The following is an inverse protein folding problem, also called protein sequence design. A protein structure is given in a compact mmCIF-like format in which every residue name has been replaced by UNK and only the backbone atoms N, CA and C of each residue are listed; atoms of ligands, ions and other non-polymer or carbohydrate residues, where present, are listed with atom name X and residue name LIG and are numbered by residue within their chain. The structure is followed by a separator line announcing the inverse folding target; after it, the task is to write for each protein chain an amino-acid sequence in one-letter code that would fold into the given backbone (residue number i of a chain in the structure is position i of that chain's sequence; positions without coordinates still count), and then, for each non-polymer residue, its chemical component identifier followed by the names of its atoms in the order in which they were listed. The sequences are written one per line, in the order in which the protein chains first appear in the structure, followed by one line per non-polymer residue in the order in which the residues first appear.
data_IF_276422909842
#
_entry.id   IF_276422909842
#
_cell.length_a   1.000
_cell.length_b   1.000
_cell.length_c   1.000
_cell.angle_alpha   90.00
_cell.angle_beta   90.00
_cell.angle_gamma   90.00
#
_symmetry.space_group_name_H-M   'P 1'
#
loop_
_entity.id
_entity.type
_entity.pdbx_description
1 polymer ?
#
# COMPACT_ATOMS: atom_id res chain seq x y z
N UNK A 1 20.30 4.54 -8.86
CA UNK A 1 19.85 4.78 -7.96
C UNK A 1 18.84 5.29 -7.09
N UNK A 2 17.87 4.74 -7.19
CA UNK A 2 16.62 5.65 -7.10
C UNK A 2 16.77 5.77 -5.29
N UNK A 3 17.19 6.45 -4.66
CA UNK A 3 17.38 6.62 -3.62
C UNK A 3 15.88 7.92 -2.80
N UNK A 4 15.31 7.83 -3.52
CA UNK A 4 14.14 8.96 -3.13
C UNK A 4 12.58 8.41 -3.04
N UNK A 5 12.14 7.38 -2.69
CA UNK A 5 10.99 6.74 -1.89
C UNK A 5 10.64 7.31 -0.45
N UNK A 6 11.25 7.53 0.50
CA UNK A 6 10.88 8.65 1.84
C UNK A 6 11.86 9.71 2.01
N UNK A 7 10.83 10.79 2.02
CA UNK A 7 11.41 12.39 2.20
C UNK A 7 10.88 12.64 3.56
N UNK A 8 11.23 13.54 4.36
CA UNK A 8 10.37 13.68 5.37
C UNK A 8 10.67 15.32 5.28
N UNK A 9 9.01 15.94 5.05
CA UNK A 9 8.87 17.27 3.95
C UNK A 9 9.08 18.58 5.59
N UNK A 10 8.84 18.10 6.58
CA UNK A 10 9.13 19.16 7.27
C UNK A 10 10.00 19.00 8.45
N UNK A 11 10.79 19.65 8.59
CA UNK A 11 12.00 19.71 9.75
C UNK A 11 11.41 19.39 10.90
N UNK A 12 12.56 18.72 11.92
CA UNK A 12 12.11 17.58 12.89
C UNK A 12 13.25 18.17 14.04
N UNK A 13 12.65 18.14 14.75
CA UNK A 13 13.92 18.29 16.25
C UNK A 13 14.40 17.28 16.97
N UNK A 14 14.54 17.31 18.24
CA UNK A 14 14.84 16.25 19.24
C UNK A 14 13.85 15.72 19.84
N UNK A 15 13.00 15.78 19.89
CA UNK A 15 11.65 15.37 19.99
C UNK A 15 11.43 13.67 19.19
N UNK A 16 11.02 14.41 17.92
CA UNK A 16 10.87 13.94 16.82
C UNK A 16 11.92 12.30 16.49
N UNK A 17 13.50 13.30 16.39
CA UNK A 17 14.70 12.21 16.72
C UNK A 17 14.68 10.87 17.96
N UNK A 18 14.07 10.98 18.59
CA UNK A 18 13.10 9.33 19.84
C UNK A 18 12.89 8.78 19.10
N UNK A 19 11.79 9.22 18.17
CA UNK A 19 10.60 8.62 17.15
C UNK A 19 11.33 7.74 16.16
N UNK A 20 12.33 8.84 15.23
CA UNK A 20 12.70 8.86 13.98
C UNK A 20 13.73 8.63 14.18
N UNK A 21 14.39 7.04 15.13
CA UNK A 21 15.67 6.91 15.04
C UNK A 21 16.42 6.48 13.53
N UNK A 22 18.11 6.14 13.70
CA UNK A 22 18.23 5.34 12.73
C UNK A 22 17.58 4.43 12.22
N UNK A 23 17.61 3.50 13.06
CA UNK A 23 17.09 2.02 12.94
C UNK A 23 15.17 2.23 12.26
N UNK A 24 14.18 3.27 12.98
CA UNK A 24 13.33 3.56 12.51
C UNK A 24 13.34 3.91 11.06
N UNK A 25 13.60 5.00 10.52
CA UNK A 25 14.18 5.50 9.69
C UNK A 25 14.59 4.69 8.53
N UNK A 26 15.30 3.42 8.88
CA UNK A 26 15.83 2.15 7.54
C UNK A 26 15.01 1.08 7.94
N UNK A 27 14.12 1.28 8.75
CA UNK A 27 12.77 0.26 8.39
C UNK A 27 11.89 0.84 7.72
N UNK A 28 11.36 2.20 8.01
CA UNK A 28 10.39 2.82 6.72
C UNK A 28 11.11 2.93 5.56
N UNK A 29 12.01 2.76 5.23
CA UNK A 29 12.66 3.19 3.68
C UNK A 29 13.16 1.92 3.56
N UNK A 30 13.02 0.78 4.12
CA UNK A 30 12.52 -0.94 3.11
C UNK A 30 11.25 -1.10 3.18
N UNK A 31 10.28 -0.53 4.37
CA UNK A 31 8.48 -0.79 4.07
C UNK A 31 8.62 -0.23 3.16
N UNK A 32 8.84 1.06 2.59
CA UNK A 32 8.43 1.73 1.43
C UNK A 32 8.73 1.52 0.16
N UNK A 33 10.15 0.98 0.24
CA UNK A 33 11.13 0.59 -0.87
C UNK A 33 10.37 -0.63 -1.50
N UNK A 34 9.94 -1.76 -0.18
CA UNK A 34 8.97 -3.03 -0.85
C UNK A 34 7.83 -2.65 -1.40
N UNK A 35 7.18 -2.15 -0.69
CA UNK A 35 5.27 -2.00 -0.40
C UNK A 35 4.77 -0.76 -1.55
N UNK A 36 5.56 0.11 -1.86
CA UNK A 36 5.28 1.15 -2.76
C UNK A 36 4.25 0.84 -3.96
N UNK A 37 5.51 0.29 -4.64
CA UNK A 37 5.17 -0.15 -6.61
C UNK A 37 4.22 -1.31 -5.96
N UNK A 38 3.84 -2.17 -5.39
CA UNK A 38 2.27 -2.82 -4.85
C UNK A 38 1.61 -1.84 -4.73
N UNK A 39 1.13 -1.38 -3.74
CA UNK A 39 0.45 -0.61 -3.49
C UNK A 39 -0.24 0.73 -4.80
N UNK A 40 1.41 1.36 -5.24
CA UNK A 40 0.59 1.71 -6.92
C UNK A 40 0.10 1.11 -7.43
N UNK A 41 0.07 -0.38 -8.26
CA UNK A 41 -0.73 -1.17 -9.12
C UNK A 41 -1.91 -1.48 -8.31
N UNK A 42 -2.52 -1.47 -7.42
CA UNK A 42 -3.55 -2.08 -6.52
C UNK A 42 -4.12 -0.49 -6.82
N UNK A 43 -4.22 0.70 -6.53
CA UNK A 43 -4.67 2.12 -6.27
C UNK A 43 -5.21 2.13 -7.84
N UNK A 44 -4.15 1.87 -8.98
CA UNK A 44 -4.47 1.90 -10.00
C UNK A 44 -5.70 0.95 -10.51
N UNK A 45 -5.39 -0.27 -10.51
CA UNK A 45 -6.56 -1.20 -10.31
C UNK A 45 -8.07 -0.49 -10.23
N UNK A 46 -7.89 -0.01 -8.24
CA UNK A 46 -9.11 0.52 -8.41
C UNK A 46 -10.06 1.26 -8.84
N UNK A 47 -8.99 2.22 -9.89
CA UNK A 47 -9.44 3.20 -10.15
C UNK A 47 -10.37 2.24 -11.63
N UNK A 48 -9.36 1.68 -12.06
CA UNK A 48 -10.00 0.83 -13.78
C UNK A 48 -11.46 -0.38 -12.87
N UNK A 49 -11.52 -0.79 -11.75
CA UNK A 49 -12.82 -1.76 -11.34
C UNK A 49 -13.80 -0.36 -11.09
N UNK A 50 -13.64 0.66 -10.49
CA UNK A 50 -14.57 1.72 -10.08
C UNK A 50 -15.30 1.73 -12.27
N UNK A 51 -14.58 2.28 -13.03
CA UNK A 51 -14.82 2.58 -13.99
C UNK A 51 -15.83 1.73 -14.69
N UNK A 52 -15.52 0.28 -14.57
CA UNK A 52 -16.37 -0.99 -14.67
C UNK A 52 -17.84 -0.91 -13.67
N UNK A 53 -17.36 -0.67 -12.50
CA UNK A 53 -18.57 -0.42 -12.16
C UNK A 53 -19.67 0.39 -12.28
N UNK A 54 -18.57 1.81 -13.02
CA UNK A 54 -19.79 2.70 -13.29
C UNK A 54 -20.52 2.72 -14.63
N UNK A 55 -19.66 1.44 -15.57
CA UNK A 55 -20.41 1.26 -16.69
C UNK A 55 -21.24 0.28 -16.49
N UNK A 56 -21.76 -0.80 -15.00
CA UNK A 56 -23.17 -1.70 -15.01
C UNK A 56 -22.60 -3.04 -14.55
N UNK A 57 -20.79 -2.95 -14.64
CA UNK A 57 -20.40 -4.02 -13.88
C UNK A 57 -20.20 -4.14 -12.36
N UNK A 58 -21.42 -4.87 -12.09
CA UNK A 58 -21.90 -4.43 -10.33
C UNK A 58 -21.10 -5.89 -9.77
N UNK A 59 -20.03 -5.67 -8.69
CA UNK A 59 -19.42 -6.59 -8.14
C UNK A 59 -20.59 -7.72 -7.48
N UNK A 60 -19.27 -9.36 -7.77
CA UNK A 60 -20.15 -10.40 -7.32
C UNK A 60 -19.13 -11.04 -6.73
N UNK A 61 -19.58 -12.52 -5.81
CA UNK A 61 -18.51 -13.37 -5.17
C UNK A 61 -17.96 -14.12 -6.55
N UNK A 62 -16.68 -13.98 -6.67
CA UNK A 62 -16.10 -14.32 -7.88
C UNK A 62 -16.03 -16.30 -7.48
N UNK A 63 -15.70 -16.85 -7.99
CA UNK A 63 -15.63 -17.93 -8.51
C UNK A 63 -14.02 -18.39 -7.65
N UNK A 64 -13.01 -17.80 -7.64
CA UNK A 64 -11.83 -17.97 -7.62
C UNK A 64 -11.71 -18.04 -5.80
N UNK A 65 -12.53 -17.30 -5.45
CA UNK A 65 -12.56 -17.48 -3.65
C UNK A 65 -13.38 -17.88 -2.94
N UNK A 66 -14.19 -19.11 -3.93
CA UNK A 66 -15.14 -19.80 -3.18
C UNK A 66 -14.82 -20.91 -1.90
N UNK A 67 -13.23 -21.04 -1.92
CA UNK A 67 -12.93 -22.37 -1.27
C UNK A 67 -12.54 -21.63 -0.06
N UNK A 68 -11.95 -20.30 -0.04
CA UNK A 68 -11.68 -19.50 1.41
C UNK A 68 -13.00 -19.23 2.15
N UNK A 69 -14.21 -18.87 1.06
CA UNK A 69 -15.14 -18.43 2.07
C UNK A 69 -16.03 -19.73 2.38
N UNK A 70 -16.01 -20.69 1.52
CA UNK A 70 -17.19 -22.21 2.01
C UNK A 70 -15.81 -22.67 3.12
N UNK A 71 -14.83 -22.54 3.82
CA UNK A 71 -13.87 -22.83 4.73
C UNK A 71 -14.35 -22.98 5.92
N UNK A 72 -14.15 -24.02 7.31
CA UNK A 72 -14.31 -23.34 8.02
C UNK A 72 -12.83 -23.44 8.73
N UNK A 73 -12.81 -22.08 9.08
CA UNK A 73 -11.18 -21.13 9.27
C UNK A 73 -11.62 -20.10 10.38
#
# INVERSE_FOLDING_TARGET
TTTDELAFTRPYGEQEKQILTAEAVEFLTELVTHFTPQRNKLLAARIQQQQDIDNGTLPDFISETASIRDADW
#
